data_IF_840376475100
#
_entry.id   IF_840376475100
#
_cell.length_a   1.000
_cell.length_b   1.000
_cell.length_c   1.000
_cell.angle_alpha   90.00
_cell.angle_beta   90.00
_cell.angle_gamma   90.00
#
_symmetry.space_group_name_H-M   'P 1'
#
loop_
_entity.id
_entity.type
_entity.pdbx_description
1 polymer ?
#
# COMPACT_ATOMS: atom_id res chain seq x y z
N UNK A 1 11.30 21.93 27.71
CA UNK A 1 11.38 21.53 26.28
C UNK A 1 10.70 20.06 26.47
N UNK A 2 11.10 18.98 26.98
CA UNK A 2 11.28 17.67 26.60
C UNK A 2 10.11 17.53 28.28
N UNK A 3 9.64 18.01 28.52
CA UNK A 3 8.73 17.54 29.76
C UNK A 3 7.38 17.49 29.79
N UNK A 4 7.09 17.83 28.87
CA UNK A 4 6.17 17.52 28.17
C UNK A 4 6.44 17.25 26.06
N UNK A 5 6.85 15.52 26.24
CA UNK A 5 7.19 15.38 24.57
C UNK A 5 6.27 15.48 23.58
N UNK A 6 5.15 15.16 23.94
CA UNK A 6 3.80 15.53 22.74
C UNK A 6 3.98 16.56 21.92
N UNK A 7 4.03 16.79 21.06
CA UNK A 7 3.69 18.19 20.22
C UNK A 7 4.64 18.46 19.88
N UNK A 8 4.45 20.19 19.42
CA UNK A 8 5.73 20.96 19.35
C UNK A 8 6.33 21.96 20.84
N UNK A 9 7.78 22.23 20.90
CA UNK A 9 8.31 22.08 21.90
C UNK A 9 7.91 23.88 22.38
N UNK A 10 6.43 23.94 23.32
CA UNK A 10 5.91 25.06 23.38
C UNK A 10 6.25 26.01 24.60
N UNK A 11 7.27 25.04 25.75
CA UNK A 11 7.86 25.72 26.92
C UNK A 11 9.06 26.30 26.27
N UNK A 12 9.67 26.18 25.16
CA UNK A 12 10.89 27.21 24.25
C UNK A 12 10.09 28.39 24.12
N UNK A 13 9.27 28.68 23.62
CA UNK A 13 8.50 29.81 23.06
C UNK A 13 8.47 31.08 24.21
N UNK A 14 8.37 30.86 25.17
CA UNK A 14 8.25 32.00 26.05
C UNK A 14 9.84 32.42 26.73
N UNK A 15 10.73 31.77 26.75
CA UNK A 15 12.28 31.41 27.07
C UNK A 15 13.00 32.24 26.02
N UNK A 16 12.60 31.79 24.66
CA UNK A 16 13.15 32.68 23.44
C UNK A 16 12.78 34.31 23.59
N UNK A 17 11.38 34.44 23.73
CA UNK A 17 10.98 35.73 23.96
C UNK A 17 11.17 36.40 25.18
N UNK A 18 11.62 35.97 26.36
CA UNK A 18 12.50 36.62 27.37
C UNK A 18 13.20 38.01 27.43
N UNK A 19 14.25 37.19 26.72
CA UNK A 19 15.36 37.69 26.24
C UNK A 19 16.14 38.42 24.89
N UNK A 20 16.66 38.91 24.31
CA UNK A 20 17.26 39.02 23.24
C UNK A 20 18.55 38.29 22.84
N UNK A 21 19.72 38.49 24.12
CA UNK A 21 20.74 37.20 24.19
C UNK A 21 20.49 35.69 24.55
N UNK A 22 19.64 35.47 25.18
CA UNK A 22 18.66 33.99 25.20
C UNK A 22 18.31 33.66 23.74
N UNK A 23 17.51 34.30 23.12
CA UNK A 23 17.08 34.15 21.55
C UNK A 23 18.25 34.32 20.59
N UNK A 24 18.99 34.36 21.13
CA UNK A 24 20.43 34.99 20.48
C UNK A 24 21.23 32.96 20.34
N UNK A 25 21.63 32.94 21.79
CA UNK A 25 21.94 31.51 22.38
C UNK A 25 20.94 29.99 21.94
N UNK A 26 19.55 29.91 21.66
CA UNK A 26 18.94 29.29 21.78
C UNK A 26 17.69 29.27 20.83
N UNK A 27 17.75 30.00 19.61
CA UNK A 27 17.63 30.26 18.54
C UNK A 27 17.78 29.01 17.68
N UNK A 28 17.05 28.56 16.75
CA UNK A 28 17.29 27.40 15.68
C UNK A 28 18.59 26.82 15.00
N UNK A 29 18.60 28.56 14.38
CA UNK A 29 19.27 29.03 13.36
C UNK A 29 21.04 29.44 14.31
N UNK A 30 21.21 29.33 15.56
CA UNK A 30 22.50 29.15 16.18
C UNK A 30 22.42 28.07 16.99
N UNK A 31 21.50 27.72 17.08
CA UNK A 31 21.60 26.14 17.81
C UNK A 31 21.08 25.25 17.75
N UNK A 32 21.13 24.35 16.49
CA UNK A 32 20.58 23.44 15.42
C UNK A 32 20.77 21.95 17.28
N UNK A 33 22.05 22.16 17.81
CA UNK A 33 22.32 20.78 18.81
C UNK A 33 21.50 20.38 19.18
N UNK A 34 21.02 21.43 20.14
CA UNK A 34 19.57 21.55 21.04
C UNK A 34 18.17 20.99 20.33
N UNK A 35 18.01 21.77 19.19
CA UNK A 35 16.60 21.10 18.84
C UNK A 35 16.60 19.76 17.93
N UNK A 36 18.00 19.16 17.49
CA UNK A 36 18.29 18.10 17.53
C UNK A 36 18.56 16.77 18.64
N UNK A 37 18.37 17.30 19.72
CA UNK A 37 18.43 16.86 21.53
C UNK A 37 16.76 16.53 21.64
N UNK A 38 16.23 17.60 21.56
CA UNK A 38 14.96 17.69 21.27
C UNK A 38 14.05 16.43 20.43
N UNK A 39 14.44 16.54 19.17
CA UNK A 39 13.98 15.54 18.00
C UNK A 39 14.21 14.27 18.89
N UNK A 40 15.71 13.86 19.47
CA UNK A 40 15.57 12.30 19.55
C UNK A 40 14.81 12.30 21.05
N UNK A 41 14.43 13.21 21.81
CA UNK A 41 13.52 13.24 23.08
C UNK A 41 12.20 13.06 22.42
N UNK A 42 11.51 13.43 22.19
CA UNK A 42 10.13 13.37 21.69
C UNK A 42 9.87 12.54 20.01
N UNK A 43 10.63 12.61 19.38
CA UNK A 43 10.60 11.27 18.22
C UNK A 43 11.58 10.42 17.91
N UNK A 44 10.79 8.74 17.14
CA UNK A 44 12.03 7.87 16.97
C UNK A 44 12.86 8.06 15.85
N UNK A 45 14.28 8.07 16.07
CA UNK A 45 15.02 8.41 14.84
C UNK A 45 16.19 7.34 14.41
N UNK A 46 16.03 5.91 14.97
CA UNK A 46 16.90 4.71 14.92
C UNK A 46 16.44 4.46 13.38
N UNK A 47 15.54 4.39 13.32
CA UNK A 47 15.11 3.62 11.09
C UNK A 47 15.99 5.01 10.48
N UNK A 48 15.31 6.13 10.75
CA UNK A 48 16.12 6.96 9.55
C UNK A 48 18.16 6.89 9.96
N UNK A 49 18.19 6.83 11.47
CA UNK A 49 20.02 6.17 10.84
C UNK A 49 20.67 5.31 10.22
N UNK A 50 19.34 3.74 10.32
CA UNK A 50 19.65 3.02 9.67
C UNK A 50 19.32 3.25 8.02
N UNK A 51 18.83 4.20 7.75
CA UNK A 51 17.91 4.19 6.40
C UNK A 51 19.26 5.45 5.59
N UNK A 52 19.74 6.38 6.47
CA UNK A 52 20.20 7.16 6.02
C UNK A 52 21.43 7.75 6.94
N UNK A 53 22.22 7.10 7.17
CA UNK A 53 23.45 7.31 8.13
C UNK A 53 24.08 8.59 8.05
N UNK A 54 24.50 9.09 6.86
CA UNK A 54 25.30 10.45 6.72
C UNK A 54 24.11 11.10 7.03
N UNK A 55 23.18 11.19 6.25
CA UNK A 55 21.91 12.58 6.36
C UNK A 55 21.23 12.63 7.73
N UNK A 56 20.63 11.52 8.52
CA UNK A 56 20.03 11.56 9.58
C UNK A 56 20.51 11.66 11.09
N UNK A 57 22.02 11.55 10.90
CA UNK A 57 23.33 11.65 11.95
C UNK A 57 23.58 13.17 12.12
N UNK A 58 23.35 14.15 11.27
CA UNK A 58 23.46 15.87 11.45
C UNK A 58 22.46 16.25 12.63
N UNK A 59 22.94 17.25 12.75
CA UNK A 59 22.17 18.02 13.71
C UNK A 59 21.09 18.84 13.69
N UNK A 60 21.61 19.58 12.09
CA UNK A 60 20.96 20.59 11.19
C UNK A 60 19.22 19.96 10.52
N UNK A 61 20.22 18.92 10.07
CA UNK A 61 19.12 17.71 9.49
C UNK A 61 17.91 17.57 10.53
N UNK A 62 18.08 17.36 11.70
CA UNK A 62 17.77 16.20 12.91
C UNK A 62 16.76 18.15 13.23
N UNK A 63 17.16 18.75 13.28
CA UNK A 63 16.50 20.60 14.00
C UNK A 63 15.62 20.85 12.92
N UNK A 64 15.75 20.32 11.46
CA UNK A 64 15.19 21.10 10.55
C UNK A 64 13.60 19.79 10.14
N UNK A 65 13.73 19.01 10.35
CA UNK A 65 13.00 17.18 10.69
C UNK A 65 11.92 17.47 11.88
N UNK A 66 12.45 18.39 13.03
CA UNK A 66 11.76 18.80 14.00
C UNK A 66 10.94 19.68 13.33
N UNK A 67 10.94 20.40 12.98
CA UNK A 67 10.25 21.69 12.58
C UNK A 67 9.20 21.33 11.59
N UNK A 68 9.05 20.57 10.60
CA UNK A 68 8.95 19.75 9.62
C UNK A 68 7.54 18.90 10.53
N UNK A 69 7.73 17.87 11.24
CA UNK A 69 6.88 17.14 12.00
C UNK A 69 5.80 18.09 12.45
N UNK A 70 6.41 18.91 13.15
CA UNK A 70 5.64 19.80 14.34
C UNK A 70 4.71 20.35 13.39
N UNK A 71 5.28 21.02 12.16
CA UNK A 71 3.92 21.68 11.57
C UNK A 71 2.90 20.34 10.63
N UNK A 72 3.35 19.25 10.44
CA UNK A 72 2.61 18.18 9.70
C UNK A 72 1.33 17.74 10.83
N UNK A 73 1.98 17.61 12.26
CA UNK A 73 1.29 17.68 13.25
C UNK A 73 0.11 18.42 13.71
N UNK A 74 0.31 19.65 13.78
CA UNK A 74 -0.16 21.07 14.26
C UNK A 74 -1.53 20.62 13.34
N UNK A 75 -0.90 20.39 11.48
CA UNK A 75 -1.91 20.71 10.39
C UNK A 75 -3.24 19.34 10.45
N UNK A 76 -2.72 18.45 10.85
CA UNK A 76 -3.46 17.13 11.08
C UNK A 76 -4.47 17.09 12.16
N UNK A 77 -4.03 18.21 13.36
CA UNK A 77 -5.27 18.27 14.17
C UNK A 77 -5.74 19.84 14.07
N UNK A 78 -5.53 20.69 13.36
CA UNK A 78 -6.70 21.66 12.44
C UNK A 78 -7.33 20.96 11.07
N UNK A 79 -6.86 19.83 10.91
CA UNK A 79 -7.55 19.41 9.67
C UNK A 79 -7.06 19.40 8.46
N UNK A 80 -6.31 20.74 8.22
CA UNK A 80 -5.74 21.43 6.82
C UNK A 80 -4.98 20.48 6.12
N UNK A 81 -4.94 19.62 5.91
CA UNK A 81 -3.98 18.39 5.72
C UNK A 81 -3.51 18.65 4.34
N UNK A 82 -2.15 18.71 3.93
CA UNK A 82 -1.73 18.72 2.45
C UNK A 82 -1.18 17.21 2.18
N UNK A 83 -0.92 17.25 0.59
CA UNK A 83 -0.52 15.99 0.42
C UNK A 83 0.49 15.31 1.28
N UNK A 84 1.72 16.27 1.07
CA UNK A 84 3.00 16.19 1.28
C UNK A 84 3.15 15.89 3.57
N UNK A 85 1.76 16.04 4.26
CA UNK A 85 1.63 15.73 5.53
C UNK A 85 1.26 14.16 5.48
N UNK A 86 0.58 13.55 4.53
CA UNK A 86 -0.42 12.78 4.10
C UNK A 86 1.61 11.74 4.31
N UNK A 87 2.31 11.72 2.96
CA UNK A 87 3.40 11.30 3.51
C UNK A 87 4.88 11.26 4.16
N UNK A 88 4.48 12.69 5.14
CA UNK A 88 5.51 12.80 6.49
C UNK A 88 4.28 12.02 7.57
N UNK A 89 3.31 11.45 7.69
CA UNK A 89 2.62 10.94 8.37
C UNK A 89 3.32 9.24 8.01
N UNK A 90 3.12 8.94 6.82
CA UNK A 90 3.01 7.81 6.74
C UNK A 90 4.31 7.27 7.09
N UNK A 91 5.96 8.23 6.52
CA UNK A 91 6.81 8.27 6.87
C UNK A 91 7.34 8.12 8.49
N UNK A 92 6.56 8.87 9.53
CA UNK A 92 6.54 8.24 11.01
C UNK A 92 5.28 6.80 11.42
N UNK A 93 4.97 6.48 10.92
CA UNK A 93 4.41 4.92 10.72
C UNK A 93 5.85 4.24 10.51
N UNK A 94 6.17 4.19 9.56
CA UNK A 94 7.08 3.50 9.15
C UNK A 94 8.66 3.36 10.03
N UNK A 95 8.81 4.55 10.65
CA UNK A 95 9.76 4.92 11.77
C UNK A 95 9.57 4.70 12.67
N UNK A 96 8.27 4.30 13.06
CA UNK A 96 7.53 4.49 14.76
C UNK A 96 8.86 3.06 15.77
N UNK A 97 9.01 3.62 16.64
CA UNK A 97 9.45 2.62 17.75
C UNK A 97 8.68 2.68 19.01
N UNK A 98 7.82 3.69 18.89
CA UNK A 98 6.70 4.05 19.86
C UNK A 98 6.27 5.73 19.52
N UNK A 99 7.26 6.59 19.87
CA UNK A 99 7.30 7.79 20.09
C UNK A 99 6.40 8.33 18.94
N UNK A 100 6.78 8.32 17.88
CA UNK A 100 5.94 8.42 16.35
C UNK A 100 4.10 8.20 16.67
N UNK A 101 4.01 7.00 17.28
CA UNK A 101 2.58 6.50 17.04
C UNK A 101 2.13 7.69 18.38
N UNK A 102 2.83 7.94 19.41
CA UNK A 102 2.31 8.80 20.64
C UNK A 102 1.85 10.49 19.79
N UNK A 103 3.03 10.67 18.95
CA UNK A 103 3.30 12.00 18.35
C UNK A 103 1.58 12.13 17.35
N UNK A 104 1.22 11.06 16.27
CA UNK A 104 0.66 10.85 15.98
C UNK A 104 -1.18 10.39 16.20
N UNK A 105 -1.08 9.97 17.59
CA UNK A 105 -2.32 10.09 18.19
C UNK A 105 -2.36 11.44 18.81
N UNK A 106 -1.57 11.77 19.24
CA UNK A 106 -1.87 13.21 20.12
C UNK A 106 -2.37 14.33 18.75
N UNK A 107 -1.70 14.17 18.02
CA UNK A 107 -2.17 15.72 16.46
C UNK A 107 -3.74 14.59 16.25
N UNK A 108 -4.62 13.74 16.53
CA UNK A 108 -5.77 13.33 16.67
C UNK A 108 -5.55 12.32 15.50
N UNK A 109 -4.52 12.02 14.29
CA UNK A 109 -4.87 11.55 13.34
C UNK A 109 -5.67 10.10 13.04
N UNK A 110 -5.98 9.58 14.02
CA UNK A 110 -6.50 8.11 13.60
C UNK A 110 -8.20 8.79 13.41
N UNK A 111 -8.59 10.29 13.98
CA UNK A 111 -10.04 9.78 13.98
C UNK A 111 -9.88 10.72 12.89
N UNK A 112 -9.07 11.74 12.67
CA UNK A 112 -9.52 12.15 11.59
C UNK A 112 -9.31 11.30 10.08
N UNK A 113 -8.33 10.68 10.10
CA UNK A 113 -8.53 9.37 9.05
C UNK A 113 -9.64 8.63 8.79
N UNK A 114 -10.19 7.98 9.93
CA UNK A 114 -10.85 7.04 9.71
C UNK A 114 -12.51 8.32 9.35
N UNK A 115 -12.48 9.10 10.09
CA UNK A 115 -13.47 10.03 9.15
C UNK A 115 -13.41 10.77 7.26
N UNK A 116 -11.98 10.34 7.59
CA UNK A 116 -11.64 10.84 5.85
C UNK A 116 -11.79 9.23 5.13
N UNK A 117 -12.00 8.31 5.49
CA UNK A 117 -11.83 6.74 4.85
C UNK A 117 -13.69 6.69 4.81
N UNK A 118 -14.60 7.41 5.67
CA UNK A 118 -16.14 7.33 5.89
C UNK A 118 -16.47 7.96 4.86
N UNK A 119 -15.96 9.82 4.87
CA UNK A 119 -17.09 10.58 4.19
C UNK A 119 -16.29 10.65 2.61
N UNK A 120 -15.12 10.68 2.53
CA UNK A 120 -14.07 11.00 1.34
C UNK A 120 -13.88 9.92 -0.14
N UNK A 121 -13.33 8.86 0.73
CA UNK A 121 -13.39 7.43 -0.09
C UNK A 121 -13.79 7.29 -1.32
N UNK A 122 -15.42 7.80 -1.53
CA UNK A 122 -15.98 7.61 -2.63
C UNK A 122 -16.34 8.57 -3.27
N UNK A 123 -15.68 10.15 -2.74
CA UNK A 123 -15.96 11.52 -3.05
C UNK A 123 -15.30 11.39 -5.05
N UNK A 124 -16.41 11.87 -5.44
CA UNK A 124 -15.62 12.38 -7.02
C UNK A 124 -15.91 10.78 -8.10
N UNK A 125 -16.72 9.81 -7.04
CA UNK A 125 -17.01 8.59 -8.09
C UNK A 125 -18.29 8.56 -9.25
N UNK A 126 -18.20 9.92 -9.24
CA UNK A 126 -19.39 10.20 -10.81
C UNK A 126 -18.63 10.41 -11.81
N UNK A 127 -17.21 11.07 -11.73
CA UNK A 127 -16.14 11.18 -12.19
C UNK A 127 -15.21 9.83 -13.09
N UNK A 128 -15.46 8.69 -12.63
CA UNK A 128 -15.15 7.32 -12.38
C UNK A 128 -16.03 6.61 -12.66
N UNK A 129 -17.07 6.59 -13.47
CA UNK A 129 -18.23 5.72 -13.80
C UNK A 129 -18.98 5.15 -12.47
N UNK A 130 -19.04 5.81 -11.48
CA UNK A 130 -19.54 5.08 -9.85
C UNK A 130 -18.59 3.79 -9.30
N UNK A 131 -17.50 4.15 -9.62
CA UNK A 131 -16.14 3.60 -9.15
C UNK A 131 -15.43 4.65 -8.00
N UNK A 132 -15.03 3.84 -6.90
CA UNK A 132 -14.25 4.80 -6.09
C UNK A 132 -12.63 5.16 -6.74
N UNK A 133 -12.49 6.21 -6.37
CA UNK A 133 -10.91 6.83 -7.25
C UNK A 133 -9.81 6.06 -6.66
N UNK A 134 -9.10 5.85 -7.68
CA UNK A 134 -7.80 5.35 -6.91
C UNK A 134 -6.94 6.61 -7.15
N UNK A 135 -6.45 7.39 -6.27
CA UNK A 135 -5.59 8.59 -5.71
C UNK A 135 -4.62 8.44 -4.88
N UNK A 136 -3.62 9.54 -4.90
CA UNK A 136 -2.68 9.45 -3.72
C UNK A 136 -3.50 9.38 -2.40
N UNK A 137 -4.08 10.48 -2.39
CA UNK A 137 -4.50 10.70 -0.88
C UNK A 137 -5.66 9.56 -0.12
N UNK A 138 -6.49 8.77 -1.36
CA UNK A 138 -7.31 7.98 -0.55
C UNK A 138 -6.20 6.97 -0.56
N UNK A 139 -5.08 6.51 -1.08
CA UNK A 139 -4.05 5.23 -1.11
C UNK A 139 -2.97 5.50 0.80
N UNK A 140 -2.72 6.83 0.99
CA UNK A 140 -2.16 7.00 1.96
C UNK A 140 -3.65 7.17 3.27
N UNK A 141 -4.92 7.23 2.98
CA UNK A 141 -5.40 7.67 3.88
C UNK A 141 -5.91 6.31 4.16
N UNK A 142 -5.82 5.48 3.49
CA UNK A 142 -6.15 3.74 3.84
C UNK A 142 -4.88 3.46 4.40
N UNK A 143 -3.85 3.36 4.22
CA UNK A 143 -2.44 3.27 5.08
C UNK A 143 -2.19 3.82 6.08
N UNK A 144 -2.47 5.15 6.71
CA UNK A 144 -2.84 5.59 7.66
C UNK A 144 -3.80 5.25 8.72
N UNK A 145 -4.88 4.50 8.17
CA UNK A 145 -5.99 3.94 8.78
C UNK A 145 -4.85 2.68 9.27
N UNK A 146 -4.69 1.79 8.16
CA UNK A 146 -4.21 0.54 8.62
C UNK A 146 -3.44 0.72 10.02
N UNK A 147 -2.25 1.75 9.72
CA UNK A 147 -1.23 1.70 11.12
C UNK A 147 -1.96 2.41 11.96
N UNK A 148 -2.48 3.04 12.19
CA UNK A 148 -3.27 3.50 13.03
C UNK A 148 -4.69 2.46 13.65
N UNK A 149 -4.62 1.72 13.09
CA UNK A 149 -5.69 0.80 13.49
C UNK A 149 -5.19 -0.41 14.08
N UNK A 150 -5.38 -0.26 15.83
CA UNK A 150 -5.29 -0.97 16.70
C UNK A 150 -6.09 -2.16 16.56
N UNK A 151 -6.29 -3.18 17.37
CA UNK A 151 -7.07 -4.47 17.67
C UNK A 151 -8.36 -3.76 19.19
N UNK A 152 -8.11 -3.14 19.74
CA UNK A 152 -8.96 -2.20 20.47
C UNK A 152 -9.68 -1.06 19.72
N UNK A 153 -9.46 -0.57 18.78
CA UNK A 153 -10.47 0.17 18.02
C UNK A 153 -10.87 -0.68 17.03
N UNK A 154 -10.43 -1.70 16.68
CA UNK A 154 -11.31 -2.41 15.88
C UNK A 154 -12.82 -3.28 16.19
N UNK A 155 -12.53 -3.84 17.67
CA UNK A 155 -13.48 -4.35 18.51
C UNK A 155 -14.25 -2.82 18.72
N UNK A 156 -13.89 -1.72 19.35
CA UNK A 156 -14.72 -1.18 19.70
C UNK A 156 -15.82 -0.19 18.30
N UNK A 157 -15.23 -1.14 17.22
CA UNK A 157 -16.54 -0.51 16.24
C UNK A 157 -18.21 -1.29 16.65
N UNK A 158 -19.27 -0.68 16.19
CA UNK A 158 -20.43 -1.53 15.62
C UNK A 158 -20.37 -2.01 14.73
N UNK A 159 -21.40 -2.81 14.93
CA UNK A 159 -21.69 -3.85 13.34
C UNK A 159 -21.96 -2.91 12.36
N UNK A 160 -22.63 -2.18 12.62
CA UNK A 160 -23.23 -1.01 11.34
C UNK A 160 -21.45 -0.60 11.15
N UNK A 161 -20.41 -0.27 11.85
CA UNK A 161 -19.70 0.92 11.13
C UNK A 161 -18.65 -0.70 10.31
N UNK A 162 -18.45 -1.64 10.98
CA UNK A 162 -17.96 -2.07 9.97
C UNK A 162 -18.62 -2.75 9.03
N UNK A 163 -19.45 -3.04 8.90
CA UNK A 163 -20.18 -3.22 7.51
C UNK A 163 -19.93 -2.17 6.50
N UNK A 164 -20.20 -0.95 6.83
CA UNK A 164 -19.73 0.65 5.98
C UNK A 164 -18.45 0.29 5.82
N UNK A 165 -17.21 0.39 6.84
CA UNK A 165 -16.38 0.37 6.39
C UNK A 165 -15.47 -0.94 5.10
N UNK A 166 -16.40 -2.50 5.21
CA UNK A 166 -16.19 -3.28 4.59
C UNK A 166 -16.71 -2.69 3.59
N UNK A 167 -17.97 -2.34 3.02
CA UNK A 167 -18.59 -2.14 1.27
C UNK A 167 -17.63 -0.94 1.37
N UNK A 168 -17.00 0.28 2.10
CA UNK A 168 -16.20 1.54 1.35
C UNK A 168 -15.03 0.17 0.67
N UNK A 169 -14.55 -0.38 1.40
CA UNK A 169 -12.86 -0.50 0.98
C UNK A 169 -13.17 -1.96 -0.08
N UNK A 170 -14.33 -2.86 0.15
CA UNK A 170 -14.13 -3.93 -0.76
C UNK A 170 -14.00 -3.60 -2.28
N UNK A 171 -14.62 -2.74 -3.44
CA UNK A 171 -13.58 -2.36 -4.76
C UNK A 171 -12.29 -2.53 -4.47
N UNK A 172 -11.68 -1.77 -4.06
CA UNK A 172 -10.13 -2.05 -3.55
C UNK A 172 -9.88 -3.12 -3.41
N UNK A 173 -10.00 -4.27 -2.42
CA UNK A 173 -9.81 -5.07 -1.89
C UNK A 173 -9.80 -6.45 -3.25
N UNK A 174 -11.09 -6.65 -3.75
CA UNK A 174 -11.35 -7.41 -4.86
C UNK A 174 -11.12 -7.02 -6.13
N UNK A 175 -11.52 -5.76 -6.95
CA UNK A 175 -10.95 -5.57 -8.31
C UNK A 175 -9.54 -5.75 -8.58
N UNK A 176 -8.62 -6.41 -8.11
CA UNK A 176 -7.31 -6.49 -8.84
C UNK A 176 -6.83 -5.86 -9.84
N UNK A 177 -7.73 -6.07 -10.71
CA UNK A 177 -7.67 -5.56 -12.40
C UNK A 177 -7.86 -4.22 -12.94
N UNK A 178 -8.28 -3.39 -11.42
CA UNK A 178 -8.73 -2.08 -11.57
C UNK A 178 -7.57 -1.56 -10.25
N UNK A 179 -7.74 -2.10 -9.44
CA UNK A 179 -6.68 -1.77 -8.23
C UNK A 179 -5.55 -2.71 -7.71
N UNK A 180 -4.77 -3.02 -8.59
CA UNK A 180 -3.68 -3.37 -8.60
C UNK A 180 -2.88 -3.75 -6.98
N UNK A 181 -2.80 -4.28 -6.21
CA UNK A 181 -1.93 -4.50 -4.88
C UNK A 181 -0.48 -4.96 -5.30
N UNK A 182 0.09 -4.62 -6.58
CA UNK A 182 1.45 -4.84 -6.11
C UNK A 182 2.31 -3.08 -7.39
N UNK A 183 3.29 -3.08 -6.90
CA UNK A 183 3.82 -2.27 -7.33
C UNK A 183 3.99 -2.27 -9.12
N UNK A 184 4.85 -3.48 -9.33
CA UNK A 184 4.84 -4.30 -10.58
C UNK A 184 3.81 -5.19 -10.93
N UNK A 185 3.89 -5.24 -12.05
CA UNK A 185 2.79 -6.47 -12.74
C UNK A 185 3.16 -7.67 -12.38
N UNK A 186 2.17 -8.61 -11.46
CA UNK A 186 2.73 -9.96 -10.63
C UNK A 186 2.55 -11.28 -12.10
N UNK A 187 2.21 -10.86 -13.05
CA UNK A 187 2.47 -11.49 -14.42
C UNK A 187 4.09 -11.93 -14.70
N UNK A 188 4.86 -11.22 -14.53
CA UNK A 188 6.47 -11.08 -14.82
C UNK A 188 7.18 -11.85 -13.54
N UNK A 189 7.70 -12.86 -13.59
CA UNK A 189 8.50 -13.54 -13.00
C UNK A 189 10.19 -12.74 -12.76
N UNK A 190 10.70 -11.87 -13.87
CA UNK A 190 12.07 -11.49 -13.86
C UNK A 190 11.89 -10.04 -14.20
N UNK A 191 12.43 -9.39 -13.23
CA UNK A 191 12.56 -7.78 -13.56
C UNK A 191 14.42 -7.46 -14.22
N UNK A 192 15.13 -6.56 -15.07
CA UNK A 192 13.97 -5.61 -15.71
C UNK A 192 13.04 -5.85 -16.79
N UNK A 193 12.25 -5.49 -17.42
CA UNK A 193 10.90 -5.37 -18.50
C UNK A 193 12.16 -5.04 -19.39
N UNK A 194 12.20 -5.92 -20.57
CA UNK A 194 12.95 -5.44 -21.76
C UNK A 194 12.09 -4.85 -22.72
N UNK A 195 10.82 -5.08 -23.14
CA UNK A 195 9.85 -4.91 -23.88
C UNK A 195 9.46 -3.59 -23.94
N UNK A 196 9.17 -2.82 -24.89
CA UNK A 196 8.59 -1.27 -24.81
C UNK A 196 7.20 -1.62 -23.68
N UNK A 197 7.27 -0.54 -22.86
CA UNK A 197 5.41 -0.80 -22.64
C UNK A 197 4.22 -0.46 -23.44
N UNK A 198 4.71 0.01 -24.75
CA UNK A 198 3.64 -0.12 -25.76
C UNK A 198 3.37 -1.78 -26.41
N UNK A 199 4.58 -2.20 -26.55
CA UNK A 199 4.33 -3.53 -27.16
C UNK A 199 3.59 -4.21 -25.95
N UNK A 200 4.04 -4.05 -24.72
CA UNK A 200 4.12 -4.68 -23.26
C UNK A 200 2.05 -4.59 -23.41
N UNK A 201 1.68 -2.69 -23.60
CA UNK A 201 -0.14 -2.62 -23.40
C UNK A 201 -0.96 -3.43 -24.84
N UNK A 202 -0.44 -3.72 -25.74
CA UNK A 202 -0.69 -4.63 -27.40
C UNK A 202 -1.18 -5.86 -26.49
N UNK A 203 -0.27 -6.62 -25.76
CA UNK A 203 -0.39 -8.16 -25.08
C UNK A 203 -1.56 -8.22 -23.71
N UNK A 204 -1.95 -7.11 -23.64
CA UNK A 204 -3.00 -6.61 -22.32
C UNK A 204 -4.42 -7.07 -22.88
N UNK A 205 -5.10 -7.41 -22.12
CA UNK A 205 -6.42 -7.68 -22.64
C UNK A 205 -7.12 -6.53 -21.70
N UNK A 206 -7.79 -5.78 -22.97
CA UNK A 206 -8.61 -4.44 -22.85
C UNK A 206 -10.25 -4.80 -21.82
N UNK A 207 -10.30 -3.86 -20.28
CA UNK A 207 -10.90 -4.46 -19.83
C UNK A 207 -11.89 -3.20 -19.49
N UNK A 208 -12.82 -2.80 -19.06
CA UNK A 208 -14.21 -1.62 -19.18
C UNK A 208 -13.11 -0.46 -18.48
N UNK A 209 -12.26 -1.17 -17.51
CA UNK A 209 -10.95 -0.30 -16.53
C UNK A 209 -9.80 -0.04 -17.02
N UNK A 210 -9.80 -0.74 -18.35
CA UNK A 210 -8.27 -0.10 -18.85
C UNK A 210 -7.73 -1.63 -19.15
N UNK A 211 -6.00 -1.80 -19.81
CA UNK A 211 -5.45 -3.24 -20.25
C UNK A 211 -5.15 -3.48 -18.84
N UNK A 212 -5.31 -4.98 -18.85
CA UNK A 212 -4.79 -5.35 -17.81
C UNK A 212 -3.92 -6.61 -18.06
N UNK A 213 -2.55 -6.69 -17.41
CA UNK A 213 -2.36 -5.82 -16.51
C UNK A 213 -1.97 -4.47 -16.65
N UNK A 214 -1.99 -3.76 -15.57
CA UNK A 214 -1.58 -2.56 -15.82
C UNK A 214 -0.13 -2.12 -15.57
N UNK A 215 0.26 -1.51 -16.88
CA UNK A 215 2.05 -1.03 -16.67
C UNK A 215 1.97 0.06 -16.09
N UNK A 216 2.03 0.92 -15.23
CA UNK A 216 2.08 2.14 -14.64
C UNK A 216 3.02 3.02 -15.26
N UNK A 217 3.11 4.31 -15.45
CA UNK A 217 3.88 4.86 -15.69
C UNK A 217 5.09 5.30 -14.33
N UNK A 218 6.23 5.40 -14.14
CA UNK A 218 7.01 5.07 -13.21
C UNK A 218 7.20 6.48 -12.54
N UNK A 219 7.41 7.62 -13.46
CA UNK A 219 7.14 9.27 -13.03
C UNK A 219 5.80 9.42 -12.34
N UNK A 220 4.71 8.76 -12.56
CA UNK A 220 3.35 9.44 -11.91
C UNK A 220 3.11 9.10 -10.56
N UNK A 221 4.29 7.81 -10.39
CA UNK A 221 4.17 7.02 -9.00
C UNK A 221 5.17 7.17 -8.14
N UNK A 222 5.59 7.96 -8.34
CA UNK A 222 6.92 8.83 -7.35
C UNK A 222 6.49 9.93 -6.88
N UNK A 223 6.73 9.84 -5.39
CA UNK A 223 6.76 11.38 -4.80
C UNK A 223 7.52 11.69 -3.94
N UNK A 224 8.00 12.54 -4.27
CA UNK A 224 9.64 13.45 -3.69
C UNK A 224 9.40 14.53 -2.22
N UNK A 225 9.83 14.28 -1.45
CA UNK A 225 9.82 15.03 -0.14
C UNK A 225 10.58 14.92 0.26
N UNK A 226 10.98 16.26 1.38
CA UNK A 226 12.44 16.72 1.65
C UNK A 226 11.89 16.22 3.39
N UNK A 227 12.68 15.01 3.88
CA UNK A 227 13.20 14.15 4.94
C UNK A 227 14.62 14.03 5.23
N UNK A 228 14.72 14.98 6.51
CA UNK A 228 16.03 15.34 6.88
C UNK A 228 16.80 16.03 5.71
N UNK A 229 18.13 15.80 5.72
CA UNK A 229 18.81 16.63 4.38
C UNK A 229 18.55 16.19 3.46
N UNK A 230 17.95 15.31 2.94
CA UNK A 230 18.06 15.13 1.24
C UNK A 230 16.05 15.13 1.21
N UNK A 231 16.19 14.65 -0.75
CA UNK A 231 14.68 14.46 -0.73
C UNK A 231 14.70 13.18 -1.20
N UNK A 232 14.12 12.69 -0.36
CA UNK A 232 13.41 11.11 -0.14
C UNK A 232 12.15 11.13 -1.67
N UNK A 233 12.50 10.06 -2.68
CA UNK A 233 11.29 9.69 -3.41
C UNK A 233 10.57 8.07 -2.86
N UNK A 234 9.39 8.13 -2.25
CA UNK A 234 8.92 6.94 -2.19
C UNK A 234 7.70 6.89 -3.13
N UNK A 235 7.51 5.23 -3.83
CA UNK A 235 6.65 4.90 -4.05
C UNK A 235 5.09 5.19 -3.86
N UNK A 236 4.53 5.65 -4.63
CA UNK A 236 2.65 5.51 -3.96
C UNK A 236 2.42 3.94 -3.23
N UNK A 237 2.26 3.97 -2.20
CA UNK A 237 1.69 2.38 -1.58
C UNK A 237 0.82 2.25 -2.13
N UNK A 238 0.74 0.44 -2.54
CA UNK A 238 -0.59 0.05 -3.37
C UNK A 238 -2.20 0.41 -2.44
N UNK A 239 -3.00 0.96 -3.02
CA UNK A 239 -4.11 1.07 -2.38
C UNK A 239 -4.70 -0.60 -2.29
N UNK A 240 -4.89 -1.08 -3.54
CA UNK A 240 -5.21 -2.58 -3.42
C UNK A 240 -4.56 -3.52 -2.14
N UNK A 241 -3.61 -3.06 -2.25
CA UNK A 241 -2.62 -4.17 -1.36
C UNK A 241 -3.43 -3.77 0.21
N UNK A 242 -3.52 -2.34 0.73
CA UNK A 242 -4.26 -2.16 2.52
C UNK A 242 -5.53 -2.43 2.09
N UNK A 243 -6.27 -2.34 0.98
CA UNK A 243 -7.57 -2.35 1.33
C UNK A 243 -8.01 -3.94 1.54
N UNK A 244 -7.02 -4.89 0.65
CA UNK A 244 -6.99 -6.31 1.23
C UNK A 244 -6.92 -6.55 2.70
N UNK A 245 -5.93 -6.15 3.43
CA UNK A 245 -5.59 -6.24 4.65
C UNK A 245 -6.82 -5.36 5.27
N UNK A 246 -7.36 -4.56 5.12
CA UNK A 246 -8.19 -4.19 5.85
C UNK A 246 -9.70 -4.78 5.88
N UNK A 247 -9.97 -5.26 4.51
CA UNK A 247 -11.33 -5.83 4.18
C UNK A 247 -11.07 -7.23 4.76
N UNK A 248 -9.75 -8.26 4.80
CA UNK A 248 -9.62 -9.27 5.50
C UNK A 248 -9.34 -8.88 7.18
N UNK A 249 -8.94 -7.93 7.95
CA UNK A 249 -9.19 -7.80 8.93
C UNK A 249 -10.69 -7.53 9.63
N UNK A 250 -11.17 -6.59 8.50
CA UNK A 250 -13.15 -6.72 9.06
C UNK A 250 -13.39 -7.42 9.25
N UNK A 251 -13.85 -8.58 8.38
CA UNK A 251 -14.01 -9.38 8.10
C UNK A 251 -14.04 -10.49 8.68
N UNK A 252 -12.93 -11.15 9.38
CA UNK A 252 -12.42 -12.17 10.59
C UNK A 252 -12.74 -11.74 11.96
N UNK A 253 -13.06 -9.99 11.89
CA UNK A 253 -13.91 -9.66 13.48
C UNK A 253 -15.10 -10.29 12.99
N UNK A 254 -15.78 -10.54 12.05
CA UNK A 254 -17.19 -11.15 12.17
C UNK A 254 -17.40 -12.53 13.06
N UNK A 255 -18.10 -13.14 13.64
CA UNK A 255 -18.08 -14.39 13.99
C UNK A 255 -18.24 -15.27 13.03
N UNK A 256 -17.72 -16.33 12.20
CA UNK A 256 -17.87 -17.21 10.85
C UNK A 256 -18.54 -18.47 11.67
N UNK A 257 -19.74 -18.50 10.75
CA UNK A 257 -20.31 -19.50 10.57
C UNK A 257 -19.74 -20.74 10.04
N UNK A 258 -19.77 -21.83 10.98
CA UNK A 258 -19.37 -23.34 10.34
C UNK A 258 -20.50 -24.25 9.97
N UNK A 259 -19.88 -25.01 9.04
CA UNK A 259 -21.05 -26.27 8.46
C UNK A 259 -21.62 -27.16 10.16
N UNK A 260 -22.69 -27.06 10.66
CA UNK A 260 -23.05 -27.62 11.84
C UNK A 260 -22.63 -28.98 11.93
N UNK A 261 -21.92 -29.65 13.40
CA UNK A 261 -21.07 -30.71 13.57
C UNK A 261 -22.11 -32.15 13.07
N UNK A 262 -22.88 -31.76 12.55
CA UNK A 262 -23.71 -33.17 12.03
C UNK A 262 -23.34 -33.47 10.41
N UNK A 263 -23.03 -32.23 9.84
CA UNK A 263 -22.36 -32.29 8.37
C UNK A 263 -20.58 -33.25 8.38
N UNK A 264 -19.84 -32.87 9.07
CA UNK A 264 -18.37 -33.15 9.67
C UNK A 264 -18.23 -33.70 10.76
N UNK A 265 -17.34 -34.84 10.64
CA UNK A 265 -16.60 -34.96 11.36
C UNK A 265 -15.86 -34.59 12.53
N UNK A 266 -15.83 -34.69 13.80
CA UNK A 266 -15.33 -33.84 14.72
C UNK A 266 -14.14 -33.52 15.11
N UNK A 267 -13.34 -34.92 14.89
CA UNK A 267 -11.65 -35.01 14.73
C UNK A 267 -11.27 -35.54 13.88
N UNK A 268 -10.15 -35.82 13.01
CA UNK A 268 -9.54 -36.74 13.00
C UNK A 268 -9.25 -38.05 13.05
N UNK A 269 -9.62 -38.32 14.29
CA UNK A 269 -9.93 -39.53 14.76
C UNK A 269 -11.55 -40.82 13.72
N UNK A 270 -12.10 -39.67 13.92
CA UNK A 270 -13.33 -40.19 14.13
C UNK A 270 -13.67 -40.01 12.18
N UNK A 271 -12.83 -39.33 11.44
CA UNK A 271 -12.85 -39.41 10.29
C UNK A 271 -12.20 -40.22 9.95
N UNK A 272 -11.02 -40.76 10.27
CA UNK A 272 -10.33 -42.03 9.82
C UNK A 272 -11.21 -43.10 10.22
N UNK A 273 -11.93 -43.36 10.95
CA UNK A 273 -12.78 -44.23 11.69
C UNK A 273 -14.32 -44.47 10.37
N UNK A 274 -14.83 -43.30 10.18
CA UNK A 274 -16.04 -43.18 9.11
C UNK A 274 -15.41 -43.23 7.79
N UNK A 275 -13.70 -43.55 7.32
CA UNK A 275 -13.48 -43.26 5.83
C UNK A 275 -13.76 -41.97 5.25
N UNK A 276 -13.88 -41.35 5.92
CA UNK A 276 -14.38 -39.70 5.49
C UNK A 276 -13.09 -38.98 5.14
N UNK A 277 -13.12 -38.79 3.51
CA UNK A 277 -12.18 -37.85 3.55
C UNK A 277 -12.28 -36.30 3.22
N UNK A 278 -11.64 -35.19 3.96
CA UNK A 278 -12.09 -34.12 4.03
C UNK A 278 -11.54 -33.22 5.34
N UNK A 279 -11.79 -32.05 5.10
CA UNK A 279 -11.49 -31.11 6.64
C UNK A 279 -12.78 -31.87 7.97
N UNK A 280 -11.85 -31.54 8.95
CA UNK A 280 -12.72 -31.99 9.89
C UNK A 280 -13.47 -30.79 10.62
N UNK A 281 -13.87 -31.00 11.79
CA UNK A 281 -14.86 -29.21 12.84
C UNK A 281 -13.40 -28.62 13.18
N UNK A 282 -12.71 -29.47 13.96
CA UNK A 282 -11.22 -30.00 14.77
C UNK A 282 -10.17 -28.83 13.60
N UNK A 283 -10.41 -28.85 12.33
CA UNK A 283 -9.26 -28.37 11.54
C UNK A 283 -9.90 -26.74 11.38
N UNK A 284 -11.66 -27.29 11.14
CA UNK A 284 -12.23 -25.26 11.11
C UNK A 284 -12.66 -24.16 11.71
N UNK A 285 -12.31 -25.06 13.44
CA UNK A 285 -11.71 -23.87 14.45
C UNK A 285 -10.51 -23.43 14.59
N UNK A 286 -9.46 -24.77 14.45
CA UNK A 286 -7.85 -24.22 15.00
C UNK A 286 -7.62 -23.38 13.41
N UNK A 287 -8.31 -23.17 12.13
CA UNK A 287 -8.02 -22.48 10.97
C UNK A 287 -8.98 -21.29 11.17
N UNK A 288 -9.54 -21.15 11.97
CA UNK A 288 -10.30 -19.97 12.65
C UNK A 288 -9.79 -18.97 13.69
N UNK A 289 -9.20 -19.35 14.36
CA UNK A 289 -7.93 -19.16 15.77
C UNK A 289 -6.98 -18.59 14.87
N UNK A 290 -6.75 -18.54 13.32
CA UNK A 290 -5.70 -18.10 12.63
C UNK A 290 -6.06 -16.83 12.12
N UNK A 291 -5.87 -15.38 12.24
CA UNK A 291 -6.12 -14.69 11.57
C UNK A 291 -5.04 -14.15 10.63
N UNK A 292 -5.93 -13.93 9.18
CA UNK A 292 -4.87 -13.80 8.01
C UNK A 292 -4.23 -12.20 8.07
N UNK A 293 -5.07 -11.14 8.65
CA UNK A 293 -4.67 -9.80 8.76
C UNK A 293 -4.92 -9.37 9.70
N UNK A 294 -3.89 -8.64 10.69
CA UNK A 294 -3.61 -8.54 11.84
C UNK A 294 -3.19 -6.83 12.06
N UNK A 295 -3.80 -5.74 12.49
CA UNK A 295 -3.44 -4.42 12.41
C UNK A 295 -2.02 -4.70 12.79
N UNK A 296 -0.96 -3.51 12.52
CA UNK A 296 0.31 -3.73 12.74
C UNK A 296 0.57 -3.24 14.10
N UNK A 297 0.77 -4.63 15.14
CA UNK A 297 0.81 -4.39 16.61
C UNK A 297 2.58 -3.60 16.81
N UNK A 298 2.37 -3.10 17.94
CA UNK A 298 3.53 -2.27 18.59
C UNK A 298 4.89 -3.27 18.40
N UNK A 299 5.80 -2.49 17.61
CA UNK A 299 7.06 -3.60 17.51
C UNK A 299 7.96 -2.46 16.39
N UNK A 300 9.29 -2.72 16.70
CA UNK A 300 10.67 -2.26 16.19
C UNK A 300 10.43 -1.87 14.83
N UNK A 301 10.80 -0.97 14.66
CA UNK A 301 10.82 -0.13 12.86
C UNK A 301 11.44 -1.06 11.80
N UNK A 302 12.43 -1.25 12.42
CA UNK A 302 13.57 -2.36 11.40
C UNK A 302 12.37 -3.72 10.77
N UNK A 303 11.17 -3.53 11.01
CA UNK A 303 10.05 -4.63 10.48
C UNK A 303 10.07 -4.42 9.29
N UNK A 304 9.99 -2.77 9.32
CA UNK A 304 9.26 -2.07 8.01
C UNK A 304 10.46 -1.44 6.77
N UNK A 305 12.02 -1.95 7.13
CA UNK A 305 12.98 -1.81 6.37
C UNK A 305 12.66 -2.52 4.93
N UNK A 306 12.31 -3.48 5.15
CA UNK A 306 11.96 -4.39 3.63
C UNK A 306 10.98 -3.40 2.78
N UNK A 307 9.63 -3.00 3.44
CA UNK A 307 9.02 -2.47 2.46
C UNK A 307 9.66 -1.16 1.69
N UNK A 308 9.80 -0.34 2.89
CA UNK A 308 10.84 0.86 2.80
C UNK A 308 11.56 1.07 2.02
N UNK A 309 12.55 -0.26 1.30
CA UNK A 309 13.33 -0.38 0.19
C UNK A 309 12.40 -0.69 -1.25
N UNK A 310 11.62 -1.63 -0.83
CA UNK A 310 10.63 -2.00 -1.71
C UNK A 310 9.72 -0.75 -2.52
N UNK A 311 9.55 -0.06 -1.60
CA UNK A 311 8.87 1.35 -2.30
C UNK A 311 9.79 2.42 -2.54
N UNK A 312 10.71 2.29 -2.52
CA UNK A 312 12.06 2.68 -3.04
C UNK A 312 12.56 2.91 -4.22
N UNK A 313 12.69 1.32 -4.22
CA UNK A 313 13.45 0.57 -5.47
C UNK A 313 12.22 -0.03 -6.57
N UNK A 314 11.46 -0.79 -6.20
CA UNK A 314 10.26 -1.85 -6.76
C UNK A 314 9.34 -1.17 -7.89
N UNK A 315 9.06 0.26 -7.91
CA UNK A 315 8.41 1.20 -8.68
C UNK A 315 8.33 1.19 -10.19
N UNK A 316 9.68 1.08 -10.76
CA UNK A 316 9.81 1.08 -12.25
C UNK A 316 10.33 -0.31 -12.62
N UNK A 317 9.72 -1.09 -13.41
CA UNK A 317 9.62 -2.37 -13.43
C UNK A 317 10.61 -2.76 -14.70
N UNK A 318 11.31 -1.25 -15.78
CA UNK A 318 12.48 -1.16 -15.96
C UNK A 318 13.42 -0.54 -16.27
N UNK A 319 13.90 -0.10 -14.73
CA UNK A 319 15.12 -0.32 -13.85
C UNK A 319 15.78 -1.38 -13.41
N UNK A 320 16.91 -1.40 -13.78
CA UNK A 320 18.11 -2.56 -12.61
C UNK A 320 18.29 -1.78 -11.07
N UNK A 321 17.03 -0.74 -10.79
CA UNK A 321 17.39 -0.63 -9.22
C UNK A 321 16.75 -2.00 -8.30
N UNK A 322 17.23 -2.60 -8.26
CA UNK A 322 16.93 -3.58 -6.77
C UNK A 322 17.05 -3.11 -5.32
N UNK A 323 16.07 -3.69 -4.37
CA UNK A 323 15.86 -3.11 -3.19
C UNK A 323 17.39 -3.71 -2.48
N UNK A 324 17.97 -3.08 -1.16
CA UNK A 324 19.55 -3.03 -1.04
C UNK A 324 19.42 -4.49 -0.42
N UNK A 325 17.69 -4.40 0.21
CA UNK A 325 17.92 -5.69 1.33
C UNK A 325 16.83 -6.57 0.61
N UNK A 326 16.59 -8.07 0.47
CA UNK A 326 15.89 -8.97 -0.01
C UNK A 326 14.42 -8.67 0.55
N UNK A 327 13.70 -8.27 -0.84
CA UNK A 327 12.12 -8.38 -0.26
C UNK A 327 11.38 -8.75 0.45
N UNK A 328 11.55 -10.29 0.71
CA UNK A 328 11.34 -11.37 1.33
C UNK A 328 12.18 -11.96 1.95
N UNK A 329 11.51 -12.63 3.41
CA UNK A 329 12.32 -13.53 4.71
C UNK A 329 12.02 -14.91 4.18
N UNK A 330 12.93 -16.02 3.87
CA UNK A 330 12.47 -17.41 3.90
C UNK A 330 12.05 -17.64 4.97
N UNK A 331 10.93 -18.42 4.19
CA UNK A 331 9.55 -18.97 5.24
C UNK A 331 8.82 -18.06 5.32
N UNK A 332 8.81 -17.08 4.98
CA UNK A 332 7.49 -16.18 5.01
C UNK A 332 6.16 -16.32 3.72
N UNK A 333 6.32 -17.28 2.93
CA UNK A 333 5.51 -18.21 2.44
C UNK A 333 4.72 -19.38 3.18
N UNK A 334 5.48 -20.06 3.72
CA UNK A 334 5.07 -21.21 4.76
C UNK A 334 3.91 -20.59 5.40
N UNK A 335 3.24 -21.47 5.47
CA UNK A 335 1.73 -21.11 6.28
C UNK A 335 0.37 -22.23 5.52
N UNK A 336 -0.98 -21.62 6.11
CA UNK A 336 -1.98 -22.62 5.05
C UNK A 336 -2.48 -21.66 4.56
N UNK A 337 -2.21 -22.00 3.20
CA UNK A 337 -2.96 -21.19 1.90
C UNK A 337 -4.64 -21.91 1.71
N UNK A 338 -5.09 -22.24 2.81
CA UNK A 338 -6.62 -22.48 2.63
C UNK A 338 -7.48 -21.13 2.25
N UNK A 339 -8.31 -21.59 1.52
CA UNK A 339 -9.17 -19.94 0.82
C UNK A 339 -9.78 -19.35 1.75
N UNK A 340 -9.64 -18.34 2.47
CA UNK A 340 -10.87 -18.15 3.90
C UNK A 340 -12.63 -17.65 3.52
N UNK A 341 -12.43 -17.06 2.33
CA UNK A 341 -14.25 -16.88 1.90
C UNK A 341 -14.01 -16.86 0.17
N UNK A 342 -15.02 -17.29 -0.31
CA UNK A 342 -15.30 -16.78 -1.65
C UNK A 342 -16.24 -15.68 -1.95
N UNK A 343 -15.67 -14.44 -2.32
CA UNK A 343 -16.72 -13.39 -2.51
C UNK A 343 -17.30 -13.95 -3.99
N UNK A 344 -18.86 -14.06 -3.72
CA UNK A 344 -19.69 -14.42 -4.64
C UNK A 344 -20.04 -12.89 -5.24
N UNK A 345 -19.15 -12.49 -6.42
CA UNK A 345 -19.08 -11.17 -6.98
C UNK A 345 -20.94 -11.11 -7.19
N UNK A 346 -22.09 -10.06 -7.13
CA UNK A 346 -23.56 -10.10 -7.52
C UNK A 346 -23.65 -10.08 -9.08
N UNK A 347 -24.88 -10.83 -9.51
CA UNK A 347 -25.05 -10.10 -11.19
C UNK A 347 -24.98 -8.65 -11.21
N UNK A 348 -25.14 -8.18 -10.47
CA UNK A 348 -25.04 -6.64 -10.70
C UNK A 348 -24.00 -5.92 -11.04
N UNK A 349 -22.73 -6.66 -9.82
CA UNK A 349 -21.33 -6.29 -9.43
C UNK A 349 -20.41 -6.78 -10.98
N UNK A 350 -20.68 -8.11 -11.21
CA UNK A 350 -20.57 -8.29 -11.89
C UNK A 350 -21.08 -7.84 -13.94
N UNK A 351 -21.83 -7.11 -13.63
CA UNK A 351 -22.66 -6.31 -15.17
C UNK A 351 -21.87 -4.61 -14.61
N UNK A 352 -21.40 -4.29 -13.98
CA UNK A 352 -21.05 -3.15 -13.74
C UNK A 352 -19.82 -3.10 -14.18
N UNK A 353 -18.92 -4.25 -13.60
CA UNK A 353 -17.12 -4.38 -13.95
C UNK A 353 -17.62 -4.92 -15.06
N UNK A 354 -17.98 -5.25 -16.25
CA UNK A 354 -17.95 -5.15 -17.84
C UNK A 354 -19.03 -4.70 -18.30
N UNK A 355 -19.95 -3.88 -17.70
CA UNK A 355 -20.75 -2.89 -18.65
C UNK A 355 -20.15 -1.85 -19.18
N UNK A 356 -19.23 -0.75 -18.65
CA UNK A 356 -18.75 0.02 -18.99
C UNK A 356 -18.44 0.25 -20.18
N UNK A 357 -18.35 -0.74 -21.12
CA UNK A 357 -17.94 -1.16 -22.46
C UNK A 357 -19.26 -0.61 -23.46
N UNK A 358 -20.30 -0.56 -23.13
CA UNK A 358 -21.20 0.50 -23.54
C UNK A 358 -21.80 1.24 -24.26
N UNK A 359 -20.81 2.69 -23.64
CA UNK A 359 -20.78 3.67 -23.66
C UNK A 359 -20.11 4.28 -24.88
N UNK A 360 -19.01 3.36 -25.64
CA UNK A 360 -18.10 3.90 -26.26
C UNK A 360 -18.45 3.76 -27.84
N UNK A 361 -19.70 4.19 -28.39
CA UNK A 361 -19.59 4.55 -29.81
C UNK A 361 -18.17 5.13 -30.25
N UNK A 362 -17.34 4.90 -30.36
CA UNK A 362 -16.07 5.05 -31.05
C UNK A 362 -15.90 4.28 -32.75
N UNK A 363 -15.44 5.00 -33.55
CA UNK A 363 -15.85 4.48 -35.13
C UNK A 363 -15.40 3.21 -35.24
N UNK A 364 -16.42 2.55 -35.89
CA UNK A 364 -16.16 1.25 -36.66
C UNK A 364 -15.12 0.92 -37.07
N UNK A 365 -14.15 -0.33 -36.37
CA UNK A 365 -12.93 -0.57 -37.25
C UNK A 365 -13.44 -1.40 -38.76
N UNK A 366 -12.92 -0.35 -39.40
CA UNK A 366 -12.99 -0.50 -40.53
C UNK A 366 -12.37 -2.60 -40.71
N UNK A 367 -13.53 -3.17 -41.16
CA UNK A 367 -12.89 -4.51 -41.22
C UNK A 367 -11.58 -4.33 -42.84
N UNK A 368 -10.55 -4.90 -42.80
CA UNK A 368 -9.54 -5.06 -43.58
C UNK A 368 -10.34 -5.83 -44.51
N UNK A 369 -10.71 -5.51 -45.98
CA UNK A 369 -11.32 -6.82 -46.96
C UNK A 369 -10.14 -7.80 -46.79
N UNK A 370 -10.59 -9.26 -47.32
CA UNK A 370 -10.16 -10.51 -47.04
C UNK A 370 -9.00 -10.40 -47.95
N UNK A 371 -8.30 -10.02 -49.15
CA UNK A 371 -7.75 -10.07 -50.13
C UNK A 371 -6.27 -9.54 -49.59
N UNK A 372 -6.09 -8.75 -48.24
CA UNK A 372 -4.46 -8.80 -48.04
C UNK A 372 -4.03 -10.11 -47.32
N UNK A 373 -4.36 -10.87 -46.67
CA UNK A 373 -3.89 -11.96 -45.74
C UNK A 373 -3.41 -13.25 -46.40
N UNK A 374 -3.53 -13.15 -48.01
CA UNK A 374 -2.55 -14.23 -48.95
C UNK A 374 -1.20 -13.63 -49.08
N UNK A 375 -0.60 -12.34 -49.28
CA UNK A 375 0.57 -12.09 -49.55
C UNK A 375 1.71 -12.09 -48.71
N UNK A 376 0.67 -11.97 -47.37
CA UNK A 376 1.94 -12.16 -46.30
C UNK A 376 2.53 -13.51 -45.66
N UNK A 377 1.48 -14.47 -46.12
CA UNK A 377 1.92 -16.08 -46.08
C UNK A 377 2.55 -16.49 -47.15
N UNK A 378 2.84 -16.12 -48.08
CA UNK A 378 3.73 -16.35 -49.69
C UNK A 378 5.07 -15.63 -49.43
N UNK A 379 5.45 -14.77 -48.90
CA UNK A 379 6.24 -14.43 -48.35
C UNK A 379 7.53 -14.87 -48.06
N UNK A 380 6.67 -15.26 -46.31
CA UNK A 380 7.41 -16.58 -45.59
C UNK A 380 7.97 -17.50 -45.90
N UNK A 381 7.24 -17.73 -47.09
CA UNK A 381 7.34 -19.92 -46.79
C UNK A 381 8.27 -19.53 -48.42
N UNK A 382 8.54 -18.43 -48.58
CA UNK A 382 9.76 -17.90 -49.87
C UNK A 382 11.09 -17.94 -49.03
N UNK A 383 10.93 -17.56 -48.16
CA UNK A 383 12.54 -17.09 -46.92
C UNK A 383 12.77 -18.29 -46.49
N UNK A 384 12.01 -19.26 -46.05
CA UNK A 384 12.26 -20.67 -45.36
C UNK A 384 13.16 -21.54 -46.52
N UNK A 385 12.67 -21.79 -47.76
CA UNK A 385 13.57 -22.21 -48.89
C UNK A 385 14.37 -21.80 -49.32
N UNK A 386 14.97 -20.52 -48.74
CA UNK A 386 16.50 -20.15 -49.43
C UNK A 386 17.90 -20.98 -48.24
N UNK A 387 17.51 -20.34 -46.70
CA UNK A 387 18.20 -21.16 -45.96
C UNK A 387 18.45 -22.49 -45.44
N UNK A 388 18.07 -23.75 -46.88
CA UNK A 388 17.85 -25.10 -46.63
C UNK A 388 19.64 -25.23 -47.69
N UNK A 389 20.18 -24.13 -48.02
CA UNK A 389 20.66 -24.87 -49.00
C UNK A 389 22.35 -24.51 -48.67
N UNK A 390 22.90 -24.19 -47.92
CA UNK A 390 24.50 -23.31 -47.35
C UNK A 390 24.74 -24.20 -46.56
N UNK A 391 25.49 -25.55 -46.51
CA UNK A 391 26.84 -26.29 -45.65
C UNK A 391 27.19 -27.36 -46.16
N UNK A 392 27.70 -27.73 -47.20
CA UNK A 392 28.73 -29.16 -46.90
C UNK A 392 30.03 -29.19 -46.45
N UNK A 393 30.58 -30.19 -45.69
CA UNK A 393 31.84 -30.52 -45.16
C UNK A 393 33.07 -29.79 -45.15
N UNK A 394 33.30 -29.74 -43.63
CA UNK A 394 34.68 -29.98 -43.27
C UNK A 394 34.46 -30.33 -41.65
#
# INVERSE_FOLDING_TARGET
ATAEPLGPPSALVPLLCAHSHLYSLLSITRNAHLYARIFRATFDYHAPERRFPDDASYSLALAAQLVRNCESLQRIRTGDLLLDDLYRAFALCLENDGRNAAQLQWAGLPDYIERYVCSRLWHGRDRTHNWPRESRENAFALWLYWYTLTPDRLAAHTPAQRNLLQTLVRPYAVYNFRYPPFLAPDIHWSFPLHPSPDALRDHSVLTPHGSYPQYREPRYLKHSFAHYDDHVSLAEPPIGLVAKLLYVALLEHQPQEYPSADLLPADRAEADELGARGPTLADYLAFSDLRAARPPTAGPSARHDSDWDRWRACYNPWSDKHPARPPYTPGSLSGLWGGRFLVRPSPSSVSRALCIAHSRTGPRRRRLPPRRRRRHLHARARAARHNRRIRPAL
#
